data_IF_687959999937
#
_entry.id   IF_687959999937
#
_cell.length_a   1.000
_cell.length_b   1.000
_cell.length_c   1.000
_cell.angle_alpha   90.00
_cell.angle_beta   90.00
_cell.angle_gamma   90.00
#
_symmetry.space_group_name_H-M   'P 1'
#
loop_
_entity.id
_entity.type
_entity.pdbx_description
1 polymer ?
#
# COMPACT_ATOMS: atom_id res chain seq x y z
N UNK A 1 -38.98 -11.60 -13.94
CA UNK A 1 -38.78 -12.09 -12.62
C UNK A 1 -38.91 -10.91 -11.89
N UNK A 2 -39.91 -11.51 -10.74
CA UNK A 2 -39.80 -10.47 -9.32
C UNK A 2 -38.76 -10.90 -8.40
N UNK A 3 -38.02 -9.67 -8.29
CA UNK A 3 -37.40 -9.93 -7.40
C UNK A 3 -37.96 -10.15 -5.45
N UNK A 4 -37.58 -11.46 -5.10
CA UNK A 4 -38.17 -11.73 -3.58
C UNK A 4 -38.11 -10.23 -2.90
N UNK A 5 -38.89 -10.34 -1.82
CA UNK A 5 -39.28 -9.38 -1.47
C UNK A 5 -38.58 -9.20 0.04
N UNK A 6 -37.81 -9.97 0.30
CA UNK A 6 -36.66 -9.67 1.27
C UNK A 6 -34.99 -9.00 0.46
N UNK A 7 -34.94 -9.77 -0.76
CA UNK A 7 -33.86 -8.89 -1.53
C UNK A 7 -34.40 -7.34 -2.02
N UNK A 8 -35.50 -6.93 -1.79
CA UNK A 8 -35.91 -5.53 -1.99
C UNK A 8 -35.63 -4.94 -0.79
N UNK A 9 -35.85 -5.37 0.35
CA UNK A 9 -36.24 -5.07 2.08
C UNK A 9 -34.78 -4.98 2.48
N UNK A 10 -33.62 -5.23 1.64
CA UNK A 10 -32.28 -5.72 2.22
C UNK A 10 -31.59 -4.64 1.36
N UNK A 11 -31.99 -4.37 0.15
CA UNK A 11 -31.42 -3.21 -0.43
C UNK A 11 -31.81 -1.91 -0.42
N UNK A 12 -32.99 -1.85 0.34
CA UNK A 12 -33.83 -0.65 0.76
C UNK A 12 -33.17 -0.13 1.93
N UNK A 13 -32.99 -1.40 2.91
CA UNK A 13 -32.02 -0.77 3.75
C UNK A 13 -31.02 -0.25 3.91
N UNK A 14 -30.00 -0.90 2.83
CA UNK A 14 -28.52 -0.72 2.55
C UNK A 14 -28.55 0.57 2.15
N UNK A 15 -30.04 1.00 0.92
CA UNK A 15 -29.47 2.20 0.30
C UNK A 15 -29.86 3.17 1.34
N UNK A 16 -30.70 3.14 2.48
CA UNK A 16 -30.87 4.09 3.21
C UNK A 16 -29.52 4.10 4.59
N UNK A 17 -28.90 3.11 4.66
CA UNK A 17 -27.95 3.36 5.48
C UNK A 17 -26.93 4.47 5.15
N UNK A 18 -26.14 5.74 5.74
CA UNK A 18 -25.56 6.00 5.34
C UNK A 18 -24.25 5.69 5.81
N UNK A 19 -23.16 5.82 4.38
CA UNK A 19 -21.97 4.97 3.89
C UNK A 19 -20.92 5.33 5.27
N UNK A 20 -21.31 6.17 5.82
CA UNK A 20 -20.32 6.76 7.23
C UNK A 20 -20.77 5.51 8.48
N UNK A 21 -21.66 4.69 8.82
CA UNK A 21 -22.63 4.07 9.23
C UNK A 21 -21.81 2.60 9.44
N UNK A 22 -21.52 2.33 8.04
CA UNK A 22 -21.18 0.84 7.96
C UNK A 22 -19.64 0.48 8.38
N UNK A 23 -19.97 -0.53 8.64
CA UNK A 23 -18.60 -1.07 9.48
C UNK A 23 -17.46 -1.34 8.78
N UNK A 24 -17.82 -1.97 7.48
CA UNK A 24 -16.94 -2.46 6.68
C UNK A 24 -16.21 -0.99 5.89
N UNK A 25 -16.71 0.17 5.60
CA UNK A 25 -16.53 1.38 4.99
C UNK A 25 -15.54 1.97 6.12
N UNK A 26 -15.87 1.98 7.50
CA UNK A 26 -15.00 2.54 8.04
C UNK A 26 -14.01 1.30 8.40
N UNK A 27 -13.42 -0.14 8.65
CA UNK A 27 -12.39 -0.45 7.92
C UNK A 27 -11.45 -0.25 6.91
N UNK A 28 -12.46 0.01 5.66
CA UNK A 28 -11.40 0.26 4.73
C UNK A 28 -11.14 1.86 4.81
N UNK A 29 -11.74 2.79 5.28
CA UNK A 29 -10.92 3.61 5.81
C UNK A 29 -9.89 3.77 6.90
N UNK A 30 -9.64 2.94 7.13
CA UNK A 30 -8.54 2.92 8.61
C UNK A 30 -7.42 2.91 7.99
N UNK A 31 -7.65 1.55 6.47
CA UNK A 31 -6.80 0.65 5.84
C UNK A 31 -6.10 1.71 4.66
N UNK A 32 -7.38 2.65 4.21
CA UNK A 32 -6.71 3.58 3.70
C UNK A 32 -5.10 4.69 4.01
N UNK A 33 -5.98 4.94 5.58
CA UNK A 33 -5.06 5.54 6.24
C UNK A 33 -3.97 5.38 6.58
N UNK A 34 -3.76 3.85 6.91
CA UNK A 34 -2.48 2.81 6.84
C UNK A 34 -1.74 2.94 6.06
N UNK A 35 -2.38 3.13 5.30
CA UNK A 35 -1.36 2.40 3.44
C UNK A 35 -1.05 4.26 3.02
N UNK A 36 -1.60 5.27 3.36
CA UNK A 36 -1.42 6.47 2.89
C UNK A 36 -0.10 6.56 3.77
N UNK A 37 0.11 6.67 5.16
CA UNK A 37 1.15 6.73 5.91
C UNK A 37 2.26 5.79 5.85
N UNK A 38 1.80 4.58 5.08
CA UNK A 38 3.10 3.64 4.70
C UNK A 38 3.52 4.40 3.71
N UNK A 39 2.86 4.62 2.63
CA UNK A 39 3.09 5.65 1.75
C UNK A 39 4.44 6.87 1.65
N UNK A 40 4.02 7.82 2.82
CA UNK A 40 4.71 8.55 3.03
C UNK A 40 5.77 8.37 3.56
N UNK A 41 5.85 7.40 4.35
CA UNK A 41 7.00 6.24 5.08
C UNK A 41 8.02 5.73 3.92
N UNK A 42 7.48 5.15 2.75
CA UNK A 42 8.23 4.82 1.80
C UNK A 42 9.09 5.80 1.44
N UNK A 43 8.12 7.07 0.72
CA UNK A 43 8.50 7.73 0.06
C UNK A 43 9.89 8.89 0.74
N UNK A 44 9.78 8.63 2.17
CA UNK A 44 10.74 9.72 2.92
C UNK A 44 12.12 8.87 2.77
N UNK A 45 12.26 7.51 3.31
CA UNK A 45 13.28 6.54 2.83
C UNK A 45 13.77 6.53 1.79
N UNK A 46 13.07 6.61 0.43
CA UNK A 46 13.49 6.57 -0.67
C UNK A 46 14.55 8.16 -1.22
N UNK A 47 14.11 9.18 -0.39
CA UNK A 47 14.82 10.20 -0.49
C UNK A 47 15.75 10.28 -0.03
N UNK A 48 15.75 10.17 1.41
CA UNK A 48 17.03 9.64 2.34
C UNK A 48 17.86 8.82 1.69
N UNK A 49 17.72 7.50 1.18
CA UNK A 49 19.09 6.59 1.02
C UNK A 49 19.42 6.98 -0.40
N UNK A 50 18.39 8.37 -1.42
CA UNK A 50 19.19 9.11 -2.24
C UNK A 50 20.70 9.73 -1.90
N UNK A 51 19.98 10.32 -0.92
CA UNK A 51 20.97 11.71 0.13
C UNK A 51 22.18 10.87 0.07
N UNK A 52 21.65 9.35 0.58
CA UNK A 52 22.95 8.76 1.73
C UNK A 52 23.80 8.22 0.31
N UNK A 53 23.53 7.87 -0.98
CA UNK A 53 24.22 7.63 -2.34
C UNK A 53 25.12 8.84 -2.47
N UNK A 54 24.31 10.01 -2.91
CA UNK A 54 25.11 11.16 -3.21
C UNK A 54 26.20 11.23 -2.33
N UNK A 55 26.12 11.47 -0.74
CA UNK A 55 27.02 11.30 0.16
C UNK A 55 28.62 10.27 -0.03
N UNK A 56 28.05 8.76 -0.51
CA UNK A 56 28.88 8.11 -0.76
C UNK A 56 29.79 8.16 -2.24
N UNK A 57 28.75 8.44 -2.68
CA UNK A 57 30.14 9.08 -4.08
C UNK A 57 30.63 10.57 -4.26
N UNK A 58 30.96 10.77 -2.63
CA UNK A 58 31.56 12.25 -2.78
C UNK A 58 32.83 11.89 -1.99
N UNK A 59 32.70 10.36 -1.62
CA UNK A 59 33.88 9.98 -0.25
C UNK A 59 34.69 9.62 -1.47
N UNK A 60 36.07 10.02 -0.35
CA UNK A 60 37.62 10.23 -1.06
C UNK A 60 38.41 8.97 -0.37
N UNK A 61 38.05 8.59 0.70
CA UNK A 61 38.89 7.71 1.41
C UNK A 61 38.28 6.42 1.69
N UNK A 62 37.77 5.54 2.58
CA UNK A 62 38.08 4.17 2.90
C UNK A 62 37.09 4.80 4.42
N UNK A 63 38.22 5.57 4.93
CA UNK A 63 37.60 6.17 6.57
C UNK A 63 36.17 7.22 6.40
N UNK A 64 36.41 8.07 5.42
CA UNK A 64 34.85 9.05 4.83
C UNK A 64 33.70 8.07 4.58
N UNK A 65 33.96 7.21 3.93
CA UNK A 65 33.07 5.79 3.65
C UNK A 65 32.85 5.24 4.80
N UNK A 66 33.00 4.99 5.69
CA UNK A 66 32.85 4.26 6.97
C UNK A 66 31.83 5.35 7.59
N UNK A 67 32.63 6.34 7.68
CA UNK A 67 31.90 7.21 8.50
C UNK A 67 30.53 7.70 8.15
N UNK A 68 30.04 7.53 6.83
CA UNK A 68 29.02 8.24 6.12
C UNK A 68 28.22 6.90 6.40
N UNK A 69 28.47 5.64 6.38
CA UNK A 69 27.70 4.25 6.48
C UNK A 69 27.19 4.65 8.09
N UNK A 70 28.22 4.77 8.96
CA UNK A 70 28.11 4.95 10.45
C UNK A 70 26.92 5.99 10.92
N UNK A 71 27.42 7.43 10.37
CA UNK A 71 26.52 8.49 10.70
C UNK A 71 24.75 7.76 10.07
N UNK A 72 24.91 7.13 9.11
CA UNK A 72 23.37 6.59 8.16
C UNK A 72 23.06 5.06 8.77
N UNK A 73 23.41 5.07 10.08
CA UNK A 73 23.24 3.22 10.45
C UNK A 73 21.81 3.13 11.00
N UNK A 74 20.90 4.16 11.28
CA UNK A 74 20.14 4.12 11.73
C UNK A 74 18.85 4.09 10.61
N UNK A 75 19.06 4.48 9.43
CA UNK A 75 18.26 4.51 7.98
C UNK A 75 18.20 3.19 7.54
N UNK A 76 19.68 2.63 7.44
CA UNK A 76 20.08 1.74 6.94
C UNK A 76 18.98 0.54 7.81
N UNK A 77 18.61 0.23 9.05
CA UNK A 77 18.74 -0.66 10.01
C UNK A 77 16.92 -0.41 9.65
N UNK A 78 16.25 0.50 9.02
CA UNK A 78 14.95 0.40 9.12
C UNK A 78 14.73 0.26 7.50
N UNK A 79 15.47 0.40 6.82
CA UNK A 79 15.35 -0.24 5.68
C UNK A 79 15.47 -1.53 5.47
N UNK A 80 16.43 -2.29 6.17
CA UNK A 80 16.51 -3.75 5.84
C UNK A 80 15.20 -4.36 6.97
N UNK A 81 14.97 -3.59 7.84
CA UNK A 81 13.22 -3.89 8.41
C UNK A 81 12.41 -3.74 7.97
N UNK A 82 12.23 -3.14 6.71
CA UNK A 82 11.14 -2.89 6.11
C UNK A 82 11.22 -4.09 4.80
N UNK A 83 12.31 -4.30 4.38
CA UNK A 83 12.66 -5.16 3.28
C UNK A 83 12.37 -6.69 4.00
N UNK A 84 12.76 -7.01 5.62
CA UNK A 84 12.23 -8.05 5.82
C UNK A 84 10.81 -8.22 6.25
N UNK A 85 10.16 -6.98 6.51
CA UNK A 85 8.66 -7.45 6.39
C UNK A 85 8.07 -7.09 5.21
N UNK A 86 8.42 -6.67 4.52
CA UNK A 86 8.13 -6.78 2.84
C UNK A 86 8.41 -8.52 2.06
N UNK A 87 9.42 -8.76 2.36
CA UNK A 87 9.37 -10.43 2.21
C UNK A 87 8.08 -11.34 2.90
N UNK A 88 7.99 -10.88 4.18
CA UNK A 88 7.36 -11.43 4.63
C UNK A 88 5.50 -11.14 4.24
N UNK A 89 5.12 -10.56 4.30
CA UNK A 89 3.66 -9.85 3.35
C UNK A 89 3.45 -10.69 2.04
N UNK A 90 5.03 -10.85 1.23
CA UNK A 90 4.54 -11.51 -0.15
C UNK A 90 3.86 -13.14 0.52
N UNK A 91 4.15 -13.32 1.89
CA UNK A 91 3.95 -15.28 1.85
C UNK A 91 2.22 -15.21 2.17
N UNK A 92 1.73 -13.92 2.72
CA UNK A 92 0.41 -13.70 2.86
C UNK A 92 0.09 -13.04 2.60
N UNK A 93 -0.92 -12.77 1.06
CA UNK A 93 -1.77 -12.15 0.47
C UNK A 93 -3.35 -12.31 1.44
N UNK A 94 -3.66 -11.24 1.97
CA UNK A 94 -5.02 -11.08 2.19
C UNK A 94 -5.67 -10.87 1.00
N UNK A 95 -5.92 -11.98 0.38
CA UNK A 95 -6.35 -11.70 -0.98
C UNK A 95 -8.29 -11.52 -0.40
N UNK A 96 -8.44 -9.92 -1.25
CA UNK A 96 -10.01 -9.62 -0.49
C UNK A 96 -10.80 -10.17 -1.81
N UNK A 97 -11.52 -10.71 -1.88
CA UNK A 97 -12.43 -11.06 -2.30
C UNK A 97 -13.27 -10.58 -2.93
N UNK A 98 -12.75 -9.54 -4.05
CA UNK A 98 -13.71 -8.27 -4.47
C UNK A 98 -15.33 -8.73 -5.39
N UNK A 99 -15.09 -9.92 -5.88
CA UNK A 99 -16.09 -10.32 -5.61
C UNK A 99 -18.01 -10.25 -5.30
N UNK A 100 -17.18 -10.73 -3.97
CA UNK A 100 -18.19 -9.82 -2.66
C UNK A 100 -18.84 -8.58 -3.23
N UNK A 101 -17.94 -7.74 -3.32
CA UNK A 101 -18.50 -6.54 -3.47
C UNK A 101 -18.93 -5.99 -5.20
N UNK A 102 -19.44 -7.08 -5.88
CA UNK A 102 -19.47 -6.94 -7.70
C UNK A 102 -18.93 -6.27 -8.29
N UNK A 103 -17.33 -5.94 -7.85
CA UNK A 103 -16.27 -5.59 -8.22
C UNK A 103 -15.50 -6.56 -9.10
N UNK A 104 -15.29 -6.44 -10.93
CA UNK A 104 -14.59 -7.17 -11.40
C UNK A 104 -13.05 -6.61 -11.15
N UNK A 105 -11.90 -7.16 -10.44
CA UNK A 105 -10.67 -6.66 -10.46
C UNK A 105 -9.91 -6.42 -11.83
N UNK A 106 -10.55 -6.95 -12.33
CA UNK A 106 -9.31 -7.22 -14.20
C UNK A 106 -9.98 -5.98 -14.78
N UNK A 107 -11.46 -5.59 -14.66
CA UNK A 107 -12.44 -4.97 -15.64
C UNK A 107 -11.94 -3.34 -14.83
N UNK A 108 -11.85 -3.73 -13.75
CA UNK A 108 -11.67 -1.98 -12.68
C UNK A 108 -10.00 -1.39 -13.08
N UNK A 109 -8.98 -2.40 -13.15
CA UNK A 109 -7.33 -2.17 -13.13
C UNK A 109 -7.64 -1.66 -14.72
N UNK A 110 -8.09 -2.34 -15.75
CA UNK A 110 -8.06 -2.17 -17.31
C UNK A 110 -8.61 -0.46 -17.58
N UNK A 111 -10.21 0.12 -16.46
CA UNK A 111 -10.50 0.87 -16.67
C UNK A 111 -9.15 1.82 -15.98
N UNK A 112 -8.34 2.02 -15.28
CA UNK A 112 -7.58 3.01 -14.61
C UNK A 112 -6.22 2.79 -15.14
N UNK A 113 -5.53 3.91 -15.91
CA UNK A 113 -4.05 3.77 -16.65
C UNK A 113 -2.62 3.66 -15.62
N UNK A 114 -3.04 4.26 -14.41
CA UNK A 114 -2.54 4.38 -13.19
C UNK A 114 -2.08 3.03 -12.53
N UNK A 115 -3.37 1.94 -12.37
CA UNK A 115 -2.88 0.78 -11.76
C UNK A 115 -2.41 -0.11 -13.34
N UNK A 116 -2.90 -0.35 -14.29
CA UNK A 116 -2.34 -0.71 -15.38
C UNK A 116 -0.66 -0.64 -15.39
N UNK A 117 -0.12 0.65 -14.74
CA UNK A 117 1.43 0.77 -14.84
C UNK A 117 1.78 0.19 -14.00
N UNK A 118 1.14 -0.06 -12.86
CA UNK A 118 1.31 -0.77 -11.58
C UNK A 118 1.59 -2.50 -11.85
N UNK A 119 0.49 -2.83 -12.25
CA UNK A 119 0.62 -4.52 -12.67
C UNK A 119 1.49 -4.42 -13.70
N UNK A 120 1.74 -3.81 -14.73
CA UNK A 120 2.83 -4.16 -15.78
C UNK A 120 4.40 -4.17 -15.01
N UNK A 121 4.42 -3.23 -13.83
CA UNK A 121 5.84 -3.01 -13.12
C UNK A 121 5.67 -3.95 -12.11
N UNK A 122 4.55 -4.99 -11.71
CA UNK A 122 4.86 -6.42 -11.00
C UNK A 122 4.62 -5.92 -9.61
N UNK A 123 3.74 -4.60 -9.27
CA UNK A 123 3.51 -4.01 -8.01
C UNK A 123 2.24 -4.67 -7.46
N UNK A 124 1.33 -5.15 -8.19
CA UNK A 124 -0.37 -5.39 -8.11
C UNK A 124 0.03 -7.37 -8.60
#
# INVERSE_FOLDING_TARGET
MLTPDTVRDTVSEFQRTPIKDDVEFGTLQLEKQRLESLLLRKKYLFKRLQLLYQQLDKTRNYQEFVDVLMNSKALLREVFTLENQTRKTYLGEVEVDWSRFCIDSNEYISQNDQLIALQNAGFL
#
